data_IF_936576213614
#
_entry.id   IF_936576213614
#
_cell.length_a   1.000
_cell.length_b   1.000
_cell.length_c   1.000
_cell.angle_alpha   90.00
_cell.angle_beta   90.00
_cell.angle_gamma   90.00
#
_symmetry.space_group_name_H-M   'P 1'
#
loop_
_entity.id
_entity.type
_entity.pdbx_description
1 polymer ?
#
# COMPACT_ATOMS: atom_id res chain seq x y z
N UNK A 1 44.98 6.74 43.45
CA UNK A 1 44.48 7.40 41.87
C UNK A 1 43.39 6.50 41.51
N UNK A 2 42.13 6.87 42.07
CA UNK A 2 40.89 6.27 41.37
C UNK A 2 40.59 6.20 39.82
N UNK A 3 40.55 5.66 38.65
CA UNK A 3 40.36 5.86 37.40
C UNK A 3 38.47 5.24 37.58
N UNK A 4 38.03 6.38 37.46
CA UNK A 4 36.11 5.87 37.68
C UNK A 4 36.34 6.09 35.58
N UNK A 5 36.29 4.70 35.36
CA UNK A 5 35.31 4.41 34.05
C UNK A 5 34.23 4.82 33.79
N UNK A 6 33.69 5.71 33.14
CA UNK A 6 31.80 6.23 32.22
C UNK A 6 32.05 5.39 31.37
N UNK A 7 30.86 4.34 31.28
CA UNK A 7 30.63 3.64 30.69
C UNK A 7 29.46 4.46 29.95
N UNK A 8 29.48 4.97 28.79
CA UNK A 8 29.11 5.85 27.98
C UNK A 8 28.28 4.66 27.50
N UNK A 9 27.44 4.07 28.37
CA UNK A 9 26.14 3.67 27.63
C UNK A 9 24.93 4.43 26.30
N UNK A 10 25.33 4.01 25.41
CA UNK A 10 24.95 4.69 23.88
C UNK A 10 23.32 3.68 23.85
N UNK A 11 22.62 4.19 24.43
CA UNK A 11 21.09 3.62 24.14
C UNK A 11 21.14 4.04 22.99
N UNK A 12 21.01 3.14 22.26
CA UNK A 12 20.23 3.06 20.48
C UNK A 12 19.09 3.06 20.67
N UNK A 13 18.24 4.44 20.63
CA UNK A 13 16.84 4.82 20.70
C UNK A 13 16.71 3.99 18.79
N UNK A 14 16.18 2.26 19.73
CA UNK A 14 15.20 2.18 18.18
C UNK A 14 14.08 2.79 18.69
N UNK A 15 13.49 3.84 17.64
CA UNK A 15 12.18 4.41 17.26
C UNK A 15 11.78 3.15 16.73
N UNK A 16 11.08 1.99 17.39
CA UNK A 16 10.17 1.05 16.97
C UNK A 16 9.12 2.07 15.63
N UNK A 17 9.09 2.28 14.39
CA UNK A 17 7.82 2.64 14.19
C UNK A 17 6.98 1.68 14.19
N UNK A 18 5.74 1.87 15.07
CA UNK A 18 4.89 0.99 14.99
C UNK A 18 3.91 0.96 13.86
N UNK A 19 4.02 0.29 13.36
CA UNK A 19 3.07 -0.26 12.14
C UNK A 19 2.29 -1.09 12.07
N UNK A 20 1.32 -0.98 11.79
CA UNK A 20 -0.15 -2.14 11.61
C UNK A 20 -0.17 -2.43 10.48
N UNK A 21 -0.32 -4.14 10.46
CA UNK A 21 -0.07 -5.29 9.32
C UNK A 21 -1.48 -5.61 9.25
N UNK A 22 -1.34 -5.58 7.54
CA UNK A 22 -3.01 -6.64 6.94
C UNK A 22 -1.86 -7.65 5.95
N UNK A 23 -2.80 -8.52 6.04
CA UNK A 23 -2.88 -9.37 4.56
C UNK A 23 -3.85 -9.78 3.71
N UNK A 24 -3.81 -10.32 2.62
CA UNK A 24 -4.84 -10.84 1.90
C UNK A 24 -4.41 -11.30 0.49
N UNK A 25 -5.60 -11.22 -0.44
CA UNK A 25 -5.50 -11.61 -1.38
C UNK A 25 -6.04 -10.45 -2.56
N UNK A 26 -5.17 -10.67 -3.78
CA UNK A 26 -5.49 -9.49 -4.56
C UNK A 26 -5.69 -10.12 -6.43
N UNK A 27 -6.66 -9.73 -7.11
CA UNK A 27 -6.58 -9.80 -8.24
C UNK A 27 -7.19 -8.95 -9.47
N UNK A 28 -6.30 -8.89 -10.10
CA UNK A 28 -5.69 -7.69 -11.26
C UNK A 28 -6.26 -8.60 -12.56
N UNK A 29 -7.82 -7.84 -13.17
CA UNK A 29 -8.28 -7.80 -14.20
C UNK A 29 -7.64 -6.98 -15.49
N UNK A 30 -7.35 -7.30 -16.23
CA UNK A 30 -6.97 -6.32 -17.73
C UNK A 30 -7.78 -6.54 -18.80
N UNK A 31 -8.42 -5.67 -18.73
CA UNK A 31 -9.98 -5.66 -19.75
C UNK A 31 -10.25 -7.06 -20.15
N UNK A 32 -10.97 -7.67 -18.98
CA UNK A 32 -11.47 -8.76 -19.04
C UNK A 32 -11.09 -10.00 -19.66
N UNK A 33 -9.92 -9.74 -20.33
CA UNK A 33 -9.07 -10.93 -21.07
C UNK A 33 -8.10 -11.99 -20.10
N UNK A 34 -7.15 -10.95 -19.01
CA UNK A 34 -5.89 -11.59 -18.12
C UNK A 34 -6.34 -11.72 -16.75
N UNK A 35 -6.42 -12.04 -16.12
CA UNK A 35 -6.34 -12.10 -14.64
C UNK A 35 -5.09 -12.33 -14.13
N UNK A 36 -4.62 -11.74 -13.28
CA UNK A 36 -3.47 -12.38 -12.28
C UNK A 36 -4.16 -12.42 -10.49
N UNK A 37 -3.45 -13.12 -9.98
CA UNK A 37 -3.28 -13.16 -8.29
C UNK A 37 -2.24 -13.32 -8.01
N UNK A 38 -2.78 -12.38 -6.95
CA UNK A 38 -1.19 -12.31 -5.84
C UNK A 38 -1.48 -12.16 -4.49
N UNK A 39 -1.01 -12.44 -3.85
CA UNK A 39 -1.15 -11.88 -2.24
C UNK A 39 -0.78 -10.71 -1.82
N UNK A 40 -1.18 -10.10 -1.21
CA UNK A 40 -0.71 -8.91 -0.77
C UNK A 40 -0.78 -8.43 0.45
N UNK A 41 0.63 -8.01 1.26
CA UNK A 41 0.46 -7.08 2.76
C UNK A 41 0.72 -5.60 2.29
N UNK A 42 0.02 -5.36 3.47
CA UNK A 42 0.34 -3.81 3.72
C UNK A 42 0.69 -3.70 5.04
N UNK A 43 1.44 -2.65 5.06
CA UNK A 43 2.18 -2.29 6.27
C UNK A 43 1.77 -0.71 6.78
N UNK A 44 1.07 -0.27 7.74
CA UNK A 44 0.39 1.16 7.55
C UNK A 44 1.11 1.76 9.13
N UNK A 45 2.58 2.87 8.94
CA UNK A 45 2.73 3.05 9.95
C UNK A 45 2.56 4.73 9.70
N UNK A 46 3.05 5.79 11.10
CA UNK A 46 2.12 7.18 10.70
C UNK A 46 3.17 7.69 9.19
N UNK A 47 4.40 7.39 9.38
CA UNK A 47 5.23 8.06 7.73
C UNK A 47 4.97 7.81 6.64
N UNK A 48 3.87 6.72 6.11
CA UNK A 48 3.64 6.25 5.09
C UNK A 48 3.41 4.65 5.32
N UNK A 49 3.07 4.16 4.25
CA UNK A 49 2.63 2.55 4.23
C UNK A 49 3.31 1.85 2.93
N UNK A 50 3.53 0.78 3.36
CA UNK A 50 4.26 -0.06 2.09
C UNK A 50 3.55 -1.11 2.01
N UNK A 51 3.30 -1.20 0.52
CA UNK A 51 2.02 -2.08 -0.17
C UNK A 51 3.25 -3.03 -0.64
N UNK A 52 2.88 -4.52 -0.39
CA UNK A 52 3.87 -5.63 -1.43
C UNK A 52 2.75 -6.68 -1.71
N UNK A 53 3.24 -7.00 -3.25
CA UNK A 53 2.52 -7.94 -3.92
C UNK A 53 3.25 -9.04 -3.85
N UNK A 54 2.81 -10.43 -3.63
CA UNK A 54 3.68 -11.67 -3.71
C UNK A 54 3.28 -12.49 -5.00
N UNK A 55 3.62 -13.06 -5.50
CA UNK A 55 3.34 -14.39 -6.51
C UNK A 55 3.85 -15.30 -5.43
N UNK A 56 2.79 -16.42 -5.89
CA UNK A 56 3.09 -17.91 -4.82
C UNK A 56 4.13 -17.98 -5.35
N UNK A 57 5.24 -19.02 -4.60
CA UNK A 57 6.39 -19.90 -4.98
C UNK A 57 7.44 -18.65 -5.61
N UNK A 58 7.42 -17.11 -6.20
CA UNK A 58 8.31 -16.24 -6.52
C UNK A 58 8.68 -15.05 -6.08
N UNK A 59 7.81 -15.13 -4.86
CA UNK A 59 8.14 -13.46 -3.57
C UNK A 59 7.96 -12.79 -4.35
N UNK A 60 8.55 -11.38 -3.52
CA UNK A 60 7.77 -10.02 -4.01
C UNK A 60 7.88 -9.37 -5.59
N UNK A 61 7.00 -9.60 -5.92
CA UNK A 61 6.40 -9.08 -7.54
C UNK A 61 7.12 -7.66 -7.66
N UNK A 62 6.14 -7.08 -6.53
CA UNK A 62 6.09 -5.33 -6.57
C UNK A 62 6.12 -4.92 -5.07
N UNK A 63 6.49 -3.73 -4.82
CA UNK A 63 6.90 -3.31 -3.64
C UNK A 63 5.85 -1.41 -4.17
N UNK A 64 5.06 -1.13 -3.19
CA UNK A 64 4.58 0.23 -3.63
C UNK A 64 4.36 0.72 -2.03
N UNK A 65 5.51 1.91 -2.21
CA UNK A 65 5.74 2.88 -1.26
C UNK A 65 4.81 4.09 -0.88
N UNK A 66 4.12 4.45 -0.31
CA UNK A 66 2.92 5.48 0.05
C UNK A 66 3.99 6.35 1.15
N UNK A 67 4.80 7.01 0.59
CA UNK A 67 5.16 8.49 1.84
C UNK A 67 4.48 9.56 1.94
N UNK A 68 5.16 10.07 3.03
CA UNK A 68 4.14 11.81 3.32
C UNK A 68 5.03 12.34 1.91
N UNK A 69 4.58 13.31 1.76
CA UNK A 69 4.63 14.54 0.66
C UNK A 69 6.10 13.86 -0.59
N UNK A 70 5.32 12.33 -0.84
CA UNK A 70 6.33 11.90 -2.14
C UNK A 70 5.06 11.54 -2.80
N UNK A 71 5.25 11.65 -4.44
CA UNK A 71 4.99 10.57 -5.01
C UNK A 71 4.77 9.16 -5.07
N UNK A 72 4.19 8.55 -5.08
CA UNK A 72 3.71 6.54 -5.10
C UNK A 72 5.03 5.94 -5.54
N UNK A 73 5.99 5.57 -5.00
CA UNK A 73 7.77 5.09 -5.40
C UNK A 73 7.17 3.30 -6.06
N UNK A 74 7.53 2.91 -7.03
CA UNK A 74 6.88 1.59 -7.47
C UNK A 74 8.34 0.75 -7.34
N UNK A 75 8.35 -0.17 -6.96
CA UNK A 75 9.77 -0.92 -6.70
C UNK A 75 9.76 -2.46 -6.62
N UNK A 76 10.36 -3.81 -7.39
CA UNK A 76 11.27 -2.79 -8.61
C UNK A 76 10.46 -2.92 -9.66
N UNK A 77 10.56 -1.61 -10.50
CA UNK A 77 10.11 -1.11 -11.69
C UNK A 77 10.78 -2.14 -12.55
N UNK A 78 9.69 -3.41 -13.11
CA UNK A 78 10.77 -4.53 -14.50
C UNK A 78 9.79 -3.87 -15.65
N UNK A 79 9.05 -2.38 -15.62
CA UNK A 79 8.69 -1.85 -16.69
C UNK A 79 9.39 -0.73 -17.40
N UNK A 80 9.77 -0.77 -18.31
CA UNK A 80 10.55 0.66 -19.08
C UNK A 80 9.61 1.32 -18.93
N UNK A 81 8.32 1.53 -19.32
CA UNK A 81 7.30 2.52 -19.01
C UNK A 81 7.46 2.92 -17.98
N UNK A 82 7.37 4.00 -17.31
CA UNK A 82 6.83 4.58 -15.86
C UNK A 82 5.62 4.50 -15.74
N UNK A 83 5.06 4.07 -14.97
CA UNK A 83 3.49 3.84 -14.51
C UNK A 83 3.20 5.21 -14.35
N UNK A 84 2.28 6.01 -14.86
CA UNK A 84 1.66 7.11 -14.91
C UNK A 84 0.62 7.18 -14.07
N UNK A 85 1.08 8.08 -12.93
CA UNK A 85 -0.01 7.93 -11.72
C UNK A 85 -0.66 9.32 -11.69
N UNK A 86 -2.23 9.79 -11.41
CA UNK A 86 -2.88 11.41 -11.99
C UNK A 86 -1.87 11.66 -10.43
N UNK A 87 -1.82 13.44 -10.43
CA UNK A 87 -1.36 14.04 -9.49
C UNK A 87 -2.44 13.80 -8.37
N UNK A 88 -3.94 14.09 -8.51
CA UNK A 88 -4.69 13.54 -7.76
C UNK A 88 -4.78 12.23 -6.51
N UNK A 89 -4.59 11.43 -7.21
CA UNK A 89 -4.24 10.22 -6.87
C UNK A 89 -2.78 9.84 -5.73
N UNK A 90 -1.60 10.87 -6.14
CA UNK A 90 -0.43 10.82 -5.82
C UNK A 90 -0.64 11.40 -4.49
N UNK A 91 -1.30 12.70 -4.64
CA UNK A 91 -1.63 13.58 -3.40
C UNK A 91 -2.25 12.61 -2.17
N UNK A 92 -3.90 11.93 -2.43
CA UNK A 92 -4.34 11.87 -2.14
C UNK A 92 -4.34 10.01 -0.93
N UNK A 93 -3.80 9.32 -2.36
CA UNK A 93 -3.85 7.89 -1.68
C UNK A 93 -3.22 7.24 -0.29
N UNK A 94 -2.51 7.92 -0.19
CA UNK A 94 -2.40 8.01 1.88
C UNK A 94 -3.23 8.12 2.26
N UNK A 95 -4.61 9.01 2.14
CA UNK A 95 -5.18 9.24 3.39
C UNK A 95 -6.25 8.62 2.77
N UNK A 96 -6.60 8.34 1.79
CA UNK A 96 -7.78 6.85 1.30
C UNK A 96 -7.00 5.17 1.76
N UNK A 97 -5.92 5.34 1.87
CA UNK A 97 -5.31 4.05 1.85
C UNK A 97 -5.75 3.99 3.47
N UNK A 98 -5.10 4.53 4.31
CA UNK A 98 -5.70 4.51 5.56
C UNK A 98 -7.17 4.25 5.98
N UNK A 99 -8.05 5.42 5.48
CA UNK A 99 -9.40 5.44 5.43
C UNK A 99 -10.26 3.66 5.16
N UNK A 100 -9.46 3.43 4.23
CA UNK A 100 -9.85 2.36 3.68
C UNK A 100 -10.20 1.17 4.54
N UNK A 101 -8.61 1.15 5.35
CA UNK A 101 -7.75 0.19 6.41
C UNK A 101 -8.66 0.25 7.68
N UNK A 102 -8.88 1.43 8.23
CA UNK A 102 -9.24 2.28 9.87
C UNK A 102 -10.34 2.45 9.49
N UNK A 103 -11.27 2.82 9.15
CA UNK A 103 -12.78 3.43 8.59
C UNK A 103 -13.39 2.29 8.11
N UNK A 104 -15.02 2.03 8.37
CA UNK A 104 -15.39 1.64 7.67
C UNK A 104 -16.30 1.21 6.28
N UNK A 105 -15.72 2.23 5.61
CA UNK A 105 -16.04 2.54 4.05
C UNK A 105 -15.18 3.61 3.69
N UNK A 106 -14.89 3.61 2.74
CA UNK A 106 -14.39 4.33 1.51
C UNK A 106 -15.43 4.60 0.16
N UNK A 107 -15.32 5.40 -0.49
CA UNK A 107 -15.77 5.37 -1.89
C UNK A 107 -15.26 7.06 -2.92
N UNK A 108 -14.43 6.56 -3.52
CA UNK A 108 -13.61 7.31 -4.38
C UNK A 108 -13.84 7.10 -5.64
N UNK A 109 -14.33 8.52 -6.51
CA UNK A 109 -14.25 8.90 -7.97
C UNK A 109 -13.64 10.01 -8.18
N UNK A 110 -12.64 9.76 -8.77
CA UNK A 110 -11.75 11.05 -9.45
C UNK A 110 -11.74 11.04 -11.10
N UNK A 111 -12.15 12.01 -11.51
CA UNK A 111 -11.64 12.01 -12.86
C UNK A 111 -10.60 13.38 -13.28
N UNK A 112 -9.36 13.05 -13.69
CA UNK A 112 -8.07 13.50 -13.78
C UNK A 112 -7.83 13.88 -15.15
N UNK A 113 -8.35 14.60 -15.92
CA UNK A 113 -7.91 14.69 -17.53
C UNK A 113 -8.53 13.71 -17.92
N UNK A 114 -10.03 13.47 -18.18
CA UNK A 114 -10.05 11.88 -18.74
C UNK A 114 -9.85 10.66 -18.21
N UNK A 115 -8.99 11.02 -17.37
CA UNK A 115 -8.52 9.32 -16.25
C UNK A 115 -9.28 9.80 -15.41
N UNK A 116 -9.95 8.33 -15.65
CA UNK A 116 -11.04 7.93 -14.31
C UNK A 116 -10.57 6.79 -13.27
N UNK A 117 -10.46 7.26 -12.46
CA UNK A 117 -9.83 6.63 -10.85
C UNK A 117 -11.04 6.24 -9.74
N UNK A 118 -11.39 4.92 -9.84
CA UNK A 118 -12.31 4.44 -8.16
C UNK A 118 -11.31 3.82 -7.42
N UNK A 119 -11.56 4.20 -5.99
CA UNK A 119 -11.54 3.51 -4.91
C UNK A 119 -12.81 3.00 -3.93
N UNK A 120 -12.62 2.02 -3.66
CA UNK A 120 -14.14 1.87 -3.34
C UNK A 120 -13.63 0.37 -1.81
N UNK A 121 -14.05 0.90 -0.54
CA UNK A 121 -13.84 -0.09 0.70
C UNK A 121 -14.72 -0.54 1.10
N UNK A 122 -14.95 -1.71 1.64
CA UNK A 122 -16.45 -2.18 2.51
C UNK A 122 -15.70 -3.16 3.55
N UNK A 123 -16.05 -3.03 4.98
CA UNK A 123 -15.85 -3.34 5.90
C UNK A 123 -16.75 -4.73 6.32
N UNK A 124 -16.26 -6.08 6.19
CA UNK A 124 -16.93 -7.16 6.24
C UNK A 124 -16.79 -7.95 7.13
N UNK A 125 -16.79 -7.78 8.61
CA UNK A 125 -16.26 -8.82 9.80
C UNK A 125 -14.67 -8.02 10.02
N UNK A 126 -14.18 -9.14 10.23
CA UNK A 126 -12.40 -8.75 10.12
C UNK A 126 -11.65 -8.68 8.53
N UNK A 127 -12.85 -8.67 7.44
CA UNK A 127 -12.22 -8.34 6.17
C UNK A 127 -12.74 -6.88 6.13
N UNK A 128 -11.68 -6.77 5.08
CA UNK A 128 -11.61 -5.20 4.54
C UNK A 128 -11.64 -5.95 2.99
N UNK A 129 -13.06 -5.69 2.44
CA UNK A 129 -12.64 -5.31 0.83
C UNK A 129 -12.55 -4.42 0.12
N UNK A 130 -11.95 -4.65 -0.64
CA UNK A 130 -11.49 -3.29 -1.76
C UNK A 130 -11.41 -3.32 -3.22
N UNK A 131 -11.58 -2.45 -3.97
CA UNK A 131 -11.62 -2.42 -5.49
C UNK A 131 -11.15 -0.88 -6.15
N UNK A 132 -10.38 -1.41 -7.14
CA UNK A 132 -9.82 -0.21 -7.23
C UNK A 132 -9.48 -0.49 -8.71
N UNK A 133 -10.77 0.44 -9.69
CA UNK A 133 -10.92 1.08 -11.39
C UNK A 133 -9.83 2.26 -11.72
N UNK A 134 -8.73 1.58 -12.62
CA UNK A 134 -8.35 2.15 -13.20
C UNK A 134 -7.77 2.35 -14.73
N UNK A 135 -8.66 3.21 -15.45
CA UNK A 135 -8.12 2.80 -17.36
C UNK A 135 -8.49 1.08 -17.37
N UNK A 136 -7.64 0.48 -17.53
CA UNK A 136 -7.86 -1.31 -18.70
C UNK A 136 -7.90 -1.70 -17.04
N UNK A 137 -7.23 -1.52 -16.11
CA UNK A 137 -7.49 -2.55 -14.91
C UNK A 137 -8.27 -2.51 -14.23
N UNK A 138 -8.69 -3.65 -13.65
CA UNK A 138 -9.78 -3.70 -12.24
C UNK A 138 -9.05 -4.20 -11.46
N UNK A 139 -8.56 -4.18 -10.48
CA UNK A 139 -8.32 -4.89 -9.16
C UNK A 139 -9.39 -4.79 -8.03
N UNK A 140 -9.50 -6.08 -7.13
CA UNK A 140 -10.28 -6.54 -6.63
C UNK A 140 -9.72 -7.31 -5.36
N UNK A 141 -10.28 -6.88 -4.12
CA UNK A 141 -9.13 -8.22 -3.22
C UNK A 141 -9.89 -7.93 -1.42
N UNK A 142 -9.21 -8.18 -0.55
CA UNK A 142 -9.70 -8.09 0.32
C UNK A 142 -8.24 -8.05 1.09
N UNK A 143 -8.18 -7.83 2.53
CA UNK A 143 -7.06 -7.60 3.61
C UNK A 143 -7.44 -7.85 4.78
N UNK A 144 -7.29 -8.35 5.24
CA UNK A 144 -7.51 -8.77 7.22
C UNK A 144 -6.06 -8.16 7.87
N UNK A 145 -6.48 -7.76 9.13
CA UNK A 145 -5.50 -7.14 10.07
C UNK A 145 -4.92 -8.06 11.04
N UNK A 146 -3.25 -9.02 10.82
CA UNK A 146 -2.70 -9.66 11.20
C UNK A 146 -2.77 -9.49 12.65
#
# INVERSE_FOLDING_TARGET
>A
IFFLFFIVSCASLNNDIKSTPFAGKLLINQNNVKQFSFNININVANNGSIIQLKKPFYGNVLEIKVLDGKNLIFVPTKSSEPFFVPKSVNRNFKYWIRQCLFSNKLDVNEDDEGIFFAFKCSKEGPRTNFSISYQEYYLKGFVEKK
#
